data_IF_363224789898
#
_entry.id   IF_363224789898
#
_cell.length_a   1.000
_cell.length_b   1.000
_cell.length_c   1.000
_cell.angle_alpha   90.00
_cell.angle_beta   90.00
_cell.angle_gamma   90.00
#
_symmetry.space_group_name_H-M   'P 1'
#
loop_
_entity.id
_entity.type
_entity.pdbx_description
1 polymer ?
#
# COMPACT_ATOMS: atom_id res chain seq x y z
N UNK A 1 33.01 26.57 32.05
CA UNK A 1 31.30 27.33 31.34
C UNK A 1 31.62 26.90 30.34
N UNK A 2 30.36 26.24 29.57
CA UNK A 2 29.32 26.35 28.36
C UNK A 2 28.53 24.82 28.83
N UNK A 3 27.57 25.02 29.17
CA UNK A 3 26.63 24.10 29.49
C UNK A 3 25.80 23.50 27.95
N UNK A 4 25.93 22.57 27.03
CA UNK A 4 25.55 22.48 25.75
C UNK A 4 24.29 22.91 26.11
N UNK A 5 23.62 23.58 25.58
CA UNK A 5 21.84 23.83 25.19
C UNK A 5 21.35 22.66 24.54
N UNK A 6 20.86 21.88 25.25
CA UNK A 6 19.83 20.88 24.82
C UNK A 6 18.82 21.40 23.47
N UNK A 7 19.32 20.91 22.24
CA UNK A 7 18.68 21.30 21.34
C UNK A 7 16.62 20.84 21.28
N UNK A 8 16.41 21.88 21.86
CA UNK A 8 15.04 21.40 21.85
C UNK A 8 14.72 21.06 20.46
N UNK A 9 13.99 19.21 20.25
CA UNK A 9 13.96 19.04 18.99
C UNK A 9 12.16 19.73 19.04
N UNK A 10 12.57 20.08 17.55
CA UNK A 10 11.83 21.33 16.70
C UNK A 10 10.16 20.49 17.18
N UNK A 11 8.81 21.16 18.22
CA UNK A 11 8.03 20.46 17.90
C UNK A 11 6.95 20.21 16.38
N UNK A 12 7.06 18.93 16.36
CA UNK A 12 6.48 18.50 14.99
C UNK A 12 5.41 19.58 14.34
N UNK A 13 5.57 20.60 13.00
CA UNK A 13 4.91 21.45 12.76
C UNK A 13 3.91 20.62 11.94
N UNK A 14 2.44 20.64 11.96
CA UNK A 14 1.37 20.29 11.53
C UNK A 14 1.64 19.43 10.46
N UNK A 15 1.53 18.11 11.20
CA UNK A 15 1.95 17.26 10.03
C UNK A 15 0.37 17.13 8.52
N UNK A 16 1.12 18.07 7.67
CA UNK A 16 -0.25 17.56 6.39
C UNK A 16 0.20 16.50 5.85
N UNK A 17 -0.35 15.63 6.48
CA UNK A 17 -0.22 14.09 5.90
C UNK A 17 -1.64 13.82 4.96
N UNK A 18 -2.65 14.68 5.49
CA UNK A 18 -4.09 14.11 4.73
C UNK A 18 -4.91 15.23 4.22
N UNK A 19 -3.69 16.06 3.23
CA UNK A 19 -3.92 16.81 2.30
C UNK A 19 -5.58 15.95 0.96
N UNK A 20 -6.49 16.79 0.80
CA UNK A 20 -7.19 16.51 -0.04
C UNK A 20 -6.65 16.21 -1.19
N UNK A 21 -5.28 16.93 -1.51
CA UNK A 21 -4.56 16.52 -2.65
C UNK A 21 -4.12 14.69 -2.55
N UNK A 22 -3.29 14.35 -1.64
CA UNK A 22 -3.01 13.16 -1.00
C UNK A 22 -4.42 12.33 -1.26
N UNK A 23 -5.28 12.71 -1.05
CA UNK A 23 -6.22 11.55 -0.98
C UNK A 23 -6.65 11.18 -2.67
N UNK A 24 -6.79 12.29 -3.26
CA UNK A 24 -7.25 12.42 -4.93
C UNK A 24 -6.30 11.56 -5.66
N UNK A 25 -5.41 11.81 -5.59
CA UNK A 25 -3.73 11.27 -5.99
C UNK A 25 -3.62 10.00 -5.47
N UNK A 26 -3.76 9.62 -3.97
CA UNK A 26 -4.00 8.05 -3.72
C UNK A 26 -5.08 7.20 -4.54
N UNK A 27 -6.00 7.67 -4.36
CA UNK A 27 -7.26 7.16 -4.91
C UNK A 27 -6.96 6.58 -6.35
N UNK A 28 -6.31 7.94 -7.08
CA UNK A 28 -6.20 7.92 -8.69
C UNK A 28 -5.07 6.25 -8.79
N UNK A 29 -4.21 6.66 -8.27
CA UNK A 29 -2.93 5.74 -7.98
C UNK A 29 -3.46 4.33 -7.39
N UNK A 30 -4.48 3.81 -6.62
CA UNK A 30 -5.04 2.66 -6.15
C UNK A 30 -5.92 2.55 -7.00
N UNK A 31 -6.57 2.70 -7.60
CA UNK A 31 -7.65 2.60 -9.17
C UNK A 31 -6.32 1.76 -10.13
N UNK A 32 -5.14 2.38 -10.42
CA UNK A 32 -4.41 2.01 -11.41
C UNK A 32 -3.85 1.19 -11.30
N UNK A 33 -3.32 0.87 -10.19
CA UNK A 33 -2.67 -0.20 -9.67
C UNK A 33 -3.59 -1.39 -9.19
N UNK A 34 -4.98 -1.25 -9.09
CA UNK A 34 -6.17 -2.49 -8.53
C UNK A 34 -6.10 -2.77 -9.94
N UNK A 35 -6.46 -2.08 -10.99
CA UNK A 35 -6.51 -2.77 -12.40
C UNK A 35 -5.20 -3.48 -12.75
N UNK A 36 -3.93 -2.43 -12.86
CA UNK A 36 -3.08 -2.87 -13.77
C UNK A 36 -2.23 -4.00 -13.20
N UNK A 37 -2.02 -4.06 -12.00
CA UNK A 37 -1.17 -5.32 -11.25
C UNK A 37 -1.56 -6.86 -11.53
N UNK A 38 -2.52 -6.90 -11.15
CA UNK A 38 -3.44 -7.97 -11.44
C UNK A 38 -3.29 -8.97 -12.40
N UNK A 39 -3.81 -7.85 -13.41
CA UNK A 39 -3.19 -8.12 -15.13
C UNK A 39 -1.69 -8.96 -15.82
N UNK A 40 -0.86 -7.66 -15.41
CA UNK A 40 0.42 -7.87 -15.28
C UNK A 40 0.93 -9.02 -14.42
N UNK A 41 0.83 -9.34 -13.49
CA UNK A 41 0.74 -10.59 -12.76
C UNK A 41 0.29 -12.29 -13.40
N UNK A 42 -1.20 -11.95 -14.24
CA UNK A 42 -1.67 -13.47 -14.65
C UNK A 42 -0.55 -13.47 -16.07
N UNK A 43 -0.13 -12.06 -16.85
CA UNK A 43 0.46 -12.43 -18.07
C UNK A 43 2.05 -12.39 -18.28
N UNK A 44 2.12 -12.30 -17.31
CA UNK A 44 3.90 -12.71 -17.36
C UNK A 44 4.53 -13.59 -16.23
N UNK A 45 3.46 -14.11 -15.74
CA UNK A 45 3.70 -15.13 -14.13
C UNK A 45 4.25 -14.45 -13.24
N UNK A 46 4.89 -13.20 -13.01
CA UNK A 46 5.86 -12.84 -11.87
C UNK A 46 4.97 -11.33 -11.80
N UNK A 47 5.00 -11.04 -10.49
CA UNK A 47 4.62 -9.55 -10.36
C UNK A 47 5.67 -8.73 -10.09
N UNK A 48 6.48 -7.38 -10.79
CA UNK A 48 7.19 -6.14 -10.45
C UNK A 48 6.87 -5.96 -8.80
N UNK A 49 8.10 -5.34 -8.07
CA UNK A 49 7.71 -4.98 -6.69
C UNK A 49 6.54 -3.84 -7.01
N UNK A 50 5.40 -4.18 -6.39
CA UNK A 50 4.47 -3.32 -6.76
C UNK A 50 4.51 -2.10 -5.36
N UNK A 51 5.36 -1.93 -4.05
CA UNK A 51 5.44 -0.71 -3.78
C UNK A 51 6.37 0.34 -4.62
N UNK A 52 7.33 -0.48 -5.06
CA UNK A 52 8.21 0.09 -6.00
C UNK A 52 7.33 1.23 -7.27
N UNK A 53 6.63 0.48 -7.49
CA UNK A 53 5.55 0.91 -9.05
C UNK A 53 4.68 1.81 -8.54
N UNK A 54 3.68 1.56 -7.26
CA UNK A 54 3.32 2.84 -6.51
C UNK A 54 3.86 3.95 -6.06
N UNK A 55 5.20 3.83 -6.06
CA UNK A 55 5.89 5.36 -5.56
C UNK A 55 6.05 5.70 -6.90
N UNK A 56 6.39 5.11 -7.82
CA UNK A 56 6.34 6.12 -8.56
C UNK A 56 4.99 6.41 -9.59
N UNK A 57 4.54 6.04 -9.80
CA UNK A 57 2.74 6.30 -9.60
C UNK A 57 2.36 8.01 -9.05
N UNK A 58 2.32 7.55 -7.78
CA UNK A 58 2.43 8.37 -6.69
C UNK A 58 3.13 9.90 -6.88
N UNK A 59 4.17 9.84 -6.94
CA UNK A 59 5.12 10.49 -7.68
C UNK A 59 5.14 11.79 -8.84
N UNK A 60 4.77 10.40 -9.50
CA UNK A 60 4.42 10.79 -11.21
C UNK A 60 3.36 11.73 -10.83
N UNK A 61 2.40 11.74 -10.36
CA UNK A 61 1.25 12.44 -10.22
C UNK A 61 1.31 13.53 -9.56
N UNK A 62 1.69 13.20 -8.14
CA UNK A 62 1.98 14.48 -7.41
C UNK A 62 3.09 15.57 -8.18
N UNK A 63 4.07 15.38 -8.75
CA UNK A 63 4.79 16.31 -9.80
C UNK A 63 4.13 16.97 -10.89
N UNK A 64 3.20 16.19 -11.26
CA UNK A 64 2.37 17.22 -12.38
C UNK A 64 1.35 18.08 -11.56
N UNK A 65 0.83 17.73 -10.52
CA UNK A 65 0.36 18.11 -9.79
C UNK A 65 0.91 19.45 -9.01
N UNK A 66 2.30 19.27 -8.74
CA UNK A 66 2.73 20.14 -8.19
C UNK A 66 3.36 21.20 -9.09
N UNK A 67 3.84 20.76 -10.45
CA UNK A 67 4.04 21.42 -11.67
C UNK A 67 2.88 22.78 -12.02
N UNK A 68 1.71 22.06 -11.73
CA UNK A 68 0.42 23.24 -12.72
C UNK A 68 0.13 24.36 -10.89
N UNK A 69 0.06 23.40 -10.21
CA UNK A 69 -0.55 24.56 -8.61
C UNK A 69 0.36 25.40 -7.96
N UNK A 70 1.98 24.84 -8.70
CA UNK A 70 3.45 25.55 -7.71
C UNK A 70 3.52 25.38 -6.37
N UNK A 71 3.14 24.32 -5.88
CA UNK A 71 2.93 23.49 -4.49
C UNK A 71 3.50 22.46 -4.39
N UNK A 72 4.76 22.61 -3.73
CA UNK A 72 5.23 21.63 -3.27
C UNK A 72 4.43 20.09 -2.87
N UNK A 73 5.04 18.91 -3.62
CA UNK A 73 4.79 17.75 -2.81
C UNK A 73 5.30 17.73 -1.31
N UNK A 74 5.05 17.26 -0.62
CA UNK A 74 5.13 16.49 0.62
C UNK A 74 5.72 15.07 0.79
N UNK A 75 6.71 14.46 1.26
CA UNK A 75 7.16 13.02 1.21
C UNK A 75 5.78 12.36 1.96
N UNK A 76 4.77 12.65 2.72
CA UNK A 76 3.82 12.49 3.65
C UNK A 76 2.83 11.61 2.47
N UNK A 77 2.53 12.86 1.92
CA UNK A 77 1.87 12.64 0.41
C UNK A 77 2.09 11.36 -0.27
N UNK A 78 3.69 11.57 -0.77
CA UNK A 78 4.28 10.41 -1.84
C UNK A 78 4.08 9.03 -0.64
N UNK A 79 3.92 9.03 0.22
CA UNK A 79 3.95 7.72 1.19
C UNK A 79 3.12 7.21 1.68
N UNK A 80 1.87 7.99 1.64
CA UNK A 80 0.38 8.36 1.23
C UNK A 80 -0.27 7.33 0.12
N UNK A 81 0.27 7.92 -1.13
CA UNK A 81 0.00 7.62 -2.71
C UNK A 81 0.41 6.12 -2.72
N UNK A 82 1.94 5.54 -2.16
CA UNK A 82 2.59 4.52 -2.26
C UNK A 82 2.03 3.35 -1.49
N UNK A 83 1.76 3.63 -0.44
CA UNK A 83 0.51 3.32 0.78
C UNK A 83 -0.63 2.64 -0.28
N UNK A 84 -1.21 3.39 -0.43
CA UNK A 84 -2.07 3.02 -1.06
C UNK A 84 -2.45 2.27 -2.13
N UNK A 85 -1.80 2.58 -3.16
CA UNK A 85 -1.17 1.70 -4.32
C UNK A 85 -1.11 0.81 -3.91
N UNK A 86 -0.05 0.27 -3.21
CA UNK A 86 0.41 -1.11 -2.96
C UNK A 86 -0.63 -1.86 -1.94
N UNK A 87 -1.65 -1.55 -1.47
CA UNK A 87 -2.93 -1.97 -0.41
C UNK A 87 -3.84 -2.50 -1.87
N UNK A 88 -4.16 -1.47 -2.58
CA UNK A 88 -4.89 -1.55 -3.90
C UNK A 88 -4.32 -2.92 -4.81
N UNK A 89 -2.77 -3.11 -4.89
CA UNK A 89 -2.76 -3.65 -5.92
C UNK A 89 -2.84 -5.49 -5.32
N UNK A 90 -2.52 -5.37 -3.84
CA UNK A 90 -2.83 -6.50 -3.40
C UNK A 90 -4.31 -7.27 -3.24
N UNK A 91 -5.04 -6.42 -3.19
CA UNK A 91 -6.63 -6.11 -2.66
C UNK A 91 -6.99 -6.78 -4.29
N UNK A 92 -6.61 -6.09 -5.33
CA UNK A 92 -6.76 -6.42 -6.76
C UNK A 92 -6.11 -7.86 -6.91
N UNK A 93 -5.51 -8.58 -6.64
CA UNK A 93 -4.29 -10.02 -7.02
C UNK A 93 -6.02 -10.95 -5.97
N UNK A 94 -6.48 -10.49 -4.95
CA UNK A 94 -7.15 -11.47 -4.53
C UNK A 94 -8.66 -11.36 -5.15
N UNK A 95 -9.03 -10.20 -5.79
CA UNK A 95 -10.35 -10.68 -7.00
C UNK A 95 -9.65 -11.59 -7.96
N UNK A 96 -8.59 -11.68 -8.30
CA UNK A 96 -8.47 -12.96 -9.42
C UNK A 96 -8.64 -14.47 -9.14
N UNK A 97 -8.12 -14.01 -7.50
CA UNK A 97 -7.71 -15.62 -7.11
C UNK A 97 -9.39 -15.78 -6.77
N UNK A 98 -10.40 -14.89 -7.10
CA UNK A 98 -11.95 -15.37 -6.54
C UNK A 98 -12.41 -15.67 -8.08
N UNK A 99 -11.70 -14.86 -8.64
CA UNK A 99 -12.91 -15.00 -10.32
C UNK A 99 -11.78 -16.59 -10.86
N UNK A 100 -10.59 -16.75 -10.48
CA UNK A 100 -10.18 -18.25 -10.72
C UNK A 100 -10.78 -19.85 -10.17
N UNK A 101 -10.83 -19.07 -8.75
CA UNK A 101 -11.85 -20.42 -8.42
C UNK A 101 -12.99 -20.72 -8.91
N UNK A 102 -14.30 -19.47 -9.58
CA UNK A 102 -15.37 -19.29 -10.38
C UNK A 102 -14.97 -19.78 -11.46
N UNK A 103 -13.78 -19.67 -12.33
CA UNK A 103 -13.36 -20.20 -13.31
C UNK A 103 -13.43 -21.98 -13.01
N UNK A 104 -13.11 -22.37 -12.19
CA UNK A 104 -12.36 -23.97 -11.82
C UNK A 104 -13.96 -24.61 -11.56
N UNK A 105 -14.77 -23.65 -10.48
CA UNK A 105 -16.33 -24.65 -10.26
C UNK A 105 -17.00 -25.15 -11.74
N UNK A 106 -16.72 -23.77 -12.89
CA UNK A 106 -17.28 -23.92 -14.11
C UNK A 106 -16.74 -24.91 -14.74
N UNK A 107 -15.71 -26.00 -14.56
CA UNK A 107 -15.02 -27.02 -15.43
C UNK A 107 -15.21 -28.36 -14.31
N UNK A 108 -16.67 -29.24 -14.29
CA UNK A 108 -17.24 -30.27 -13.79
C UNK A 108 -15.87 -31.45 -13.84
N UNK A 109 -15.20 -31.47 -15.27
CA UNK A 109 -14.08 -32.76 -15.49
C UNK A 109 -13.22 -32.50 -14.48
N UNK A 110 -12.75 -31.61 -13.60
CA UNK A 110 -11.62 -31.35 -12.76
C UNK A 110 -11.81 -32.04 -10.77
N UNK A 111 -13.30 -32.22 -11.05
CA UNK A 111 -14.16 -33.11 -9.69
C UNK A 111 -13.65 -32.21 -8.47
N UNK A 112 -13.40 -30.48 -8.64
CA UNK A 112 -13.31 -29.69 -7.90
C UNK A 112 -14.22 -28.73 -8.01
N UNK A 113 -15.18 -28.71 -6.95
CA UNK A 113 -16.57 -27.93 -6.64
C UNK A 113 -15.91 -27.02 -5.24
N UNK A 114 -15.71 -25.99 -5.15
CA UNK A 114 -14.72 -25.10 -4.46
C UNK A 114 -16.38 -23.73 -4.51
N UNK A 115 -17.68 -23.55 -4.14
CA UNK A 115 -18.76 -22.70 -3.95
C UNK A 115 -18.25 -22.11 -2.63
N UNK A 116 -17.86 -21.27 -2.94
CA UNK A 116 -17.41 -19.95 -1.69
C UNK A 116 -18.96 -19.05 -1.82
N UNK A 117 -19.45 -19.34 -0.15
CA UNK A 117 -20.49 -18.67 -0.01
C UNK A 117 -20.04 -17.44 0.09
N UNK A 118 -20.67 -16.23 -0.14
CA UNK A 118 -20.25 -14.17 -0.05
C UNK A 118 -20.30 -13.92 1.58
N UNK A 119 -20.20 -14.65 1.87
CA UNK A 119 -20.44 -14.92 3.86
C UNK A 119 -18.88 -15.18 3.79
N UNK A 120 -18.64 -16.34 3.49
CA UNK A 120 -17.13 -16.78 3.60
C UNK A 120 -15.89 -16.00 2.79
N UNK A 121 -16.32 -15.66 1.66
CA UNK A 121 -15.41 -14.66 0.91
C UNK A 121 -15.45 -13.33 1.52
N UNK A 122 -16.51 -12.67 2.44
CA UNK A 122 -16.00 -11.49 2.92
C UNK A 122 -15.19 -11.98 4.32
N UNK A 123 -15.69 -13.17 5.20
CA UNK A 123 -14.73 -13.62 6.06
C UNK A 123 -13.42 -13.21 6.02
N UNK A 124 -13.16 -14.36 5.03
CA UNK A 124 -11.98 -14.63 4.37
C UNK A 124 -11.14 -13.26 4.06
N UNK A 125 -11.73 -12.26 3.14
CA UNK A 125 -11.00 -11.36 2.82
C UNK A 125 -10.68 -10.16 3.95
N UNK A 126 -11.69 -10.11 5.13
CA UNK A 126 -11.43 -9.79 6.47
C UNK A 126 -10.11 -9.94 7.31
N UNK A 127 -10.40 -11.41 7.12
CA UNK A 127 -9.52 -11.71 7.86
C UNK A 127 -7.86 -11.73 7.84
N UNK A 128 -7.64 -11.91 5.97
CA UNK A 128 -6.68 -11.80 5.61
C UNK A 128 -5.62 -10.73 5.34
N UNK A 129 -6.57 -9.11 5.31
CA UNK A 129 -6.82 -7.72 5.16
C UNK A 129 -6.27 -7.02 6.38
N UNK A 130 -7.07 -7.81 7.81
CA UNK A 130 -6.81 -7.62 9.00
C UNK A 130 -5.34 -7.95 9.65
N UNK A 131 -5.08 -9.44 9.42
CA UNK A 131 -3.83 -10.61 9.37
C UNK A 131 -3.31 -9.20 8.49
N UNK A 132 -3.15 -8.67 7.84
CA UNK A 132 -1.77 -8.09 7.31
C UNK A 132 -1.54 -6.76 7.61
N UNK A 133 -2.72 -6.02 8.17
CA UNK A 133 -2.43 -4.76 8.71
C UNK A 133 -1.98 -4.95 9.89
N UNK A 134 -2.33 -6.43 11.08
CA UNK A 134 -1.94 -6.38 12.45
C UNK A 134 -0.30 -6.82 12.03
N UNK A 135 0.31 -7.80 11.37
CA UNK A 135 1.85 -7.73 11.27
C UNK A 135 2.68 -6.76 10.80
N UNK A 136 1.76 -5.95 9.88
CA UNK A 136 2.78 -4.42 9.35
C UNK A 136 3.31 -3.89 10.82
N UNK A 137 2.37 -3.79 12.08
CA UNK A 137 3.15 -3.02 13.21
C UNK A 137 4.27 -3.87 13.84
N UNK A 138 4.04 -5.61 14.08
CA UNK A 138 5.16 -5.91 15.06
C UNK A 138 6.87 -6.24 13.80
N UNK A 139 6.72 -6.12 12.81
CA UNK A 139 7.55 -6.04 11.70
C UNK A 139 8.22 -5.23 11.44
N UNK A 140 7.79 -4.02 11.78
CA UNK A 140 8.62 -2.22 11.55
C UNK A 140 9.69 -2.55 12.85
N UNK A 141 9.15 -2.77 14.19
CA UNK A 141 9.28 -2.99 15.49
C UNK A 141 10.83 -3.90 15.73
N UNK A 142 10.70 -5.22 14.96
CA UNK A 142 12.00 -6.03 15.04
C UNK A 142 12.89 -5.55 13.83
N UNK A 143 12.68 -4.82 13.03
CA UNK A 143 13.91 -4.10 11.97
C UNK A 143 14.09 -3.08 12.34
N UNK A 144 13.45 -1.97 13.02
CA UNK A 144 14.09 -0.95 13.86
C UNK A 144 14.58 -1.56 14.91
N UNK A 145 15.99 -1.99 15.37
CA UNK A 145 16.78 -2.32 16.54
C UNK A 145 16.25 -0.96 17.17
N UNK A 146 15.73 -0.05 18.52
CA UNK A 146 15.84 0.66 19.30
C UNK A 146 17.62 0.94 19.20
N UNK A 147 18.51 1.08 19.05
CA UNK A 147 19.70 1.00 19.65
C UNK A 147 20.17 2.68 18.70
N UNK A 148 19.92 2.96 19.70
CA UNK A 148 20.48 4.43 19.79
C UNK A 148 20.89 4.19 21.07
N UNK A 149 21.86 3.52 21.59
CA UNK A 149 23.33 3.49 22.94
C UNK A 149 24.02 4.39 22.30
N UNK A 150 23.94 5.50 22.59
CA UNK A 150 24.58 6.44 22.60
C UNK A 150 26.57 5.79 23.07
N UNK A 151 27.61 5.46 22.71
CA UNK A 151 28.51 5.39 23.10
C UNK A 151 29.03 6.59 22.82
N UNK A 152 29.56 7.66 24.01
CA UNK A 152 30.15 8.86 23.72
C UNK A 152 31.70 9.01 23.06
#
# INVERSE_FOLDING_TARGET
MATPSAQIAPVPAPRRELTVRAVVVSAIVAAIMGASFPYVVLKIGYGPNVSVVAAFFGFILLALIAFATRVRATVYEANMAQTAGTAAGEIGFMCIVLAAIDMLNDRPALGFSLHLSGTQIFLWLTFAGLLGAFLAVPLRRHYMPLSYSFHP
#
